data_IF_569220810059
#
_entry.id   IF_569220810059
#
_cell.length_a   1.000
_cell.length_b   1.000
_cell.length_c   1.000
_cell.angle_alpha   90.00
_cell.angle_beta   90.00
_cell.angle_gamma   90.00
#
_symmetry.space_group_name_H-M   'P 1'
#
loop_
_entity.id
_entity.type
_entity.pdbx_description
1 polymer ?
#
# COMPACT_ATOMS: atom_id res chain seq x y z
N UNK A 1 10.47 0.15 -17.55
CA UNK A 1 9.69 1.00 -18.27
C UNK A 1 8.53 1.70 -17.80
N UNK A 2 8.67 3.46 -17.41
CA UNK A 2 7.85 4.57 -17.13
C UNK A 2 6.88 4.47 -18.55
N UNK A 3 5.41 3.93 -17.87
CA UNK A 3 4.58 4.26 -19.06
C UNK A 3 4.40 5.83 -18.56
N UNK A 4 4.27 6.68 -19.27
CA UNK A 4 3.76 8.17 -19.92
C UNK A 4 2.89 8.32 -19.13
N UNK A 5 1.95 9.13 -18.64
CA UNK A 5 0.57 9.07 -18.20
C UNK A 5 0.71 10.39 -18.76
N UNK A 6 -0.18 10.02 -20.45
CA UNK A 6 -1.29 10.88 -21.22
C UNK A 6 -2.33 11.61 -20.07
N UNK A 7 -2.21 12.51 -19.54
CA UNK A 7 -2.72 13.38 -19.23
C UNK A 7 -4.48 13.92 -20.51
N UNK A 8 -5.49 12.85 -19.90
CA UNK A 8 -7.15 12.70 -21.25
C UNK A 8 -7.25 14.42 -20.78
N UNK A 9 -7.99 15.05 -22.01
CA UNK A 9 -8.62 16.19 -21.65
C UNK A 9 -9.84 16.15 -20.48
N UNK A 10 -9.73 15.69 -19.86
CA UNK A 10 -10.73 15.94 -18.57
C UNK A 10 -10.11 16.51 -17.13
N UNK A 11 -9.07 16.05 -17.95
CA UNK A 11 -7.72 16.55 -16.13
C UNK A 11 -8.25 18.10 -16.03
N UNK A 12 -9.46 18.81 -15.81
CA UNK A 12 -9.70 20.24 -15.57
C UNK A 12 -11.20 20.26 -15.62
N UNK A 13 -11.69 19.81 -16.10
CA UNK A 13 -13.10 19.57 -16.62
C UNK A 13 -13.96 19.91 -15.41
N UNK A 14 -13.50 19.47 -14.45
CA UNK A 14 -14.41 19.46 -12.77
C UNK A 14 -13.96 20.87 -12.62
N UNK A 15 -12.54 21.26 -12.11
CA UNK A 15 -12.37 22.39 -11.72
C UNK A 15 -12.88 23.99 -12.65
N UNK A 16 -12.89 23.20 -14.08
CA UNK A 16 -13.54 24.59 -14.70
C UNK A 16 -14.99 24.59 -14.63
N UNK A 17 -15.79 23.59 -14.22
CA UNK A 17 -17.44 23.78 -14.54
C UNK A 17 -17.44 24.56 -12.67
N UNK A 18 -16.81 24.47 -11.91
CA UNK A 18 -16.31 24.88 -10.67
C UNK A 18 -16.55 26.24 -10.85
N UNK A 19 -15.27 27.41 -11.22
CA UNK A 19 -14.96 28.26 -12.04
C UNK A 19 -16.06 29.01 -12.74
N UNK A 20 -16.59 28.10 -13.35
CA UNK A 20 -18.06 28.98 -14.45
C UNK A 20 -18.80 28.95 -13.25
N UNK A 21 -19.91 28.36 -12.25
CA UNK A 21 -20.66 27.95 -11.44
C UNK A 21 -20.89 29.01 -10.58
N UNK A 22 -19.14 29.62 -10.19
CA UNK A 22 -19.14 30.29 -8.93
C UNK A 22 -18.86 31.56 -9.71
N UNK A 23 -18.46 31.55 -10.55
CA UNK A 23 -18.57 33.20 -11.29
C UNK A 23 -20.12 33.70 -11.48
N UNK A 24 -20.84 32.43 -12.16
CA UNK A 24 -22.37 32.54 -12.24
C UNK A 24 -23.37 32.83 -11.57
N UNK A 25 -22.52 32.29 -10.00
CA UNK A 25 -23.46 33.11 -8.83
C UNK A 25 -23.53 34.39 -8.44
N UNK A 26 -21.94 34.82 -8.50
CA UNK A 26 -21.71 36.33 -8.53
C UNK A 26 -22.40 37.54 -9.80
N UNK A 27 -22.27 36.94 -10.62
CA UNK A 27 -23.16 37.64 -12.15
C UNK A 27 -24.90 37.58 -11.15
N UNK A 28 -25.07 36.31 -11.23
CA UNK A 28 -26.67 36.82 -10.73
C UNK A 28 -26.42 37.35 -9.28
N UNK A 29 -26.23 37.10 -8.42
CA UNK A 29 -25.90 38.47 -7.52
C UNK A 29 -25.80 39.97 -7.59
N UNK A 30 -25.16 39.92 -8.55
CA UNK A 30 -24.84 41.37 -8.92
C UNK A 30 -26.10 41.87 -9.90
N UNK A 31 -26.92 41.00 -10.55
CA UNK A 31 -27.56 41.05 -11.25
C UNK A 31 -29.49 41.62 -10.64
N UNK A 32 -29.08 41.01 -9.42
CA UNK A 32 -30.17 40.99 -8.07
C UNK A 32 -30.33 43.12 -7.35
N UNK A 33 -29.03 43.50 -7.51
CA UNK A 33 -28.58 44.47 -7.38
C UNK A 33 -29.41 45.98 -8.68
N UNK A 34 -30.66 45.53 -8.38
CA UNK A 34 -31.47 46.92 -9.17
C UNK A 34 -30.98 48.63 -8.56
N UNK A 35 -31.01 49.29 -9.33
CA UNK A 35 -31.24 50.74 -8.86
C UNK A 35 -32.52 51.18 -8.29
N UNK A 36 -32.95 50.88 -9.11
CA UNK A 36 -35.50 50.60 -8.89
C UNK A 36 -35.39 49.90 -7.60
N UNK A 37 -34.64 48.99 -6.86
CA UNK A 37 -34.97 48.61 -5.54
C UNK A 37 -34.15 49.48 -4.77
N UNK A 38 -33.15 50.12 -4.90
CA UNK A 38 -32.40 51.05 -3.85
C UNK A 38 -33.06 52.30 -4.16
N UNK A 39 -33.80 52.95 -4.73
CA UNK A 39 -34.27 53.91 -5.15
C UNK A 39 -35.55 54.07 -4.25
N UNK A 40 -36.25 52.80 -3.69
CA UNK A 40 -37.22 53.23 -2.89
C UNK A 40 -36.98 53.18 -1.42
N UNK A 41 -35.60 52.61 -1.04
CA UNK A 41 -35.49 52.58 0.16
C UNK A 41 -34.61 54.07 0.41
N UNK A 42 -34.17 54.62 -0.15
CA UNK A 42 -32.88 55.87 -0.77
C UNK A 42 -34.14 57.04 -1.57
N UNK A 43 -35.35 57.55 -1.22
CA UNK A 43 -36.08 58.67 -1.93
C UNK A 43 -35.70 59.90 -2.17
N UNK A 44 -34.89 60.47 -0.79
CA UNK A 44 -34.55 61.66 -0.57
C UNK A 44 -33.17 61.98 -1.51
N UNK A 45 -32.26 61.03 -1.78
CA UNK A 45 -31.09 61.00 -2.72
C UNK A 45 -31.82 61.08 -4.17
N UNK A 46 -32.74 60.13 -4.72
CA UNK A 46 -32.84 59.99 -5.83
C UNK A 46 -33.79 60.92 -6.26
N UNK A 47 -34.69 61.37 -5.75
CA UNK A 47 -35.11 63.00 -6.09
C UNK A 47 -34.24 64.00 -6.44
N UNK A 48 -33.18 64.10 -5.70
CA UNK A 48 -31.97 65.39 -5.77
C UNK A 48 -31.06 65.09 -6.86
N UNK A 49 -30.19 63.94 -6.72
CA UNK A 49 -29.08 63.62 -7.91
C UNK A 49 -29.32 61.79 -8.13
N UNK A 50 -30.16 61.31 -9.17
CA UNK A 50 -30.34 60.01 -9.41
C UNK A 50 -28.88 59.31 -9.84
N UNK A 51 -28.29 60.84 -10.78
CA UNK A 51 -26.92 60.04 -11.17
C UNK A 51 -25.71 59.70 -10.11
N UNK A 52 -25.74 60.44 -9.01
CA UNK A 52 -24.70 60.05 -8.15
C UNK A 52 -25.23 58.52 -7.45
N UNK A 53 -26.16 58.24 -7.08
CA UNK A 53 -26.82 56.91 -6.94
C UNK A 53 -26.73 55.68 -7.81
N UNK A 54 -26.48 56.24 -8.97
CA UNK A 54 -26.08 55.14 -10.17
C UNK A 54 -24.63 54.91 -10.29
N UNK A 55 -24.18 55.61 -9.84
CA UNK A 55 -22.58 56.11 -10.40
C UNK A 55 -21.99 54.99 -8.85
N UNK A 56 -22.48 55.17 -7.59
CA UNK A 56 -22.39 54.67 -6.18
C UNK A 56 -22.71 53.03 -6.28
N UNK A 57 -23.50 52.68 -7.31
CA UNK A 57 -23.95 51.55 -7.57
C UNK A 57 -23.02 50.36 -8.29
N UNK A 58 -23.13 51.94 -9.15
CA UNK A 58 -22.24 50.60 -10.44
C UNK A 58 -20.22 50.71 -9.69
N UNK A 59 -20.09 51.64 -8.82
CA UNK A 59 -18.70 51.85 -8.46
C UNK A 59 -18.63 50.18 -7.27
N UNK A 60 -19.57 50.21 -6.37
CA UNK A 60 -20.33 48.94 -5.58
C UNK A 60 -20.36 47.89 -5.73
N UNK A 61 -20.85 47.86 -7.26
CA UNK A 61 -20.71 46.72 -7.76
C UNK A 61 -19.71 46.13 -8.47
N UNK A 62 -19.03 46.82 -9.22
CA UNK A 62 -17.78 46.65 -9.43
C UNK A 62 -16.38 46.27 -8.96
N UNK A 63 -16.32 47.14 -7.36
CA UNK A 63 -15.46 46.54 -6.40
C UNK A 63 -16.33 45.18 -5.78
N UNK A 64 -17.31 44.86 -5.38
CA UNK A 64 -17.47 44.07 -5.15
C UNK A 64 -17.56 42.63 -6.14
N UNK A 65 -17.53 42.72 -7.14
CA UNK A 65 -17.38 41.79 -8.41
C UNK A 65 -15.58 41.47 -8.23
N UNK A 66 -15.32 42.66 -8.18
CA UNK A 66 -13.57 41.84 -8.28
C UNK A 66 -13.25 41.57 -6.72
N UNK A 67 -13.55 41.73 -5.90
CA UNK A 67 -13.16 41.40 -4.38
C UNK A 67 -13.77 39.42 -4.50
N UNK A 68 -14.67 39.70 -4.91
CA UNK A 68 -15.42 38.82 -5.10
C UNK A 68 -14.70 37.41 -5.64
N UNK A 69 -14.58 37.76 -7.05
CA UNK A 69 -13.60 37.11 -7.69
C UNK A 69 -12.35 36.65 -7.64
N UNK A 70 -11.61 37.75 -6.89
CA UNK A 70 -10.43 37.59 -6.39
C UNK A 70 -10.62 36.33 -5.05
N UNK A 71 -11.07 36.43 -3.87
CA UNK A 71 -11.15 35.64 -3.26
C UNK A 71 -11.74 34.58 -3.87
N UNK A 72 -12.48 34.12 -4.54
CA UNK A 72 -13.11 32.96 -5.05
C UNK A 72 -11.52 32.40 -6.12
N UNK A 73 -11.15 32.87 -6.80
CA UNK A 73 -10.15 32.57 -7.46
C UNK A 73 -8.84 31.51 -6.60
N UNK A 74 -9.12 32.59 -5.25
CA UNK A 74 -8.14 32.35 -4.40
C UNK A 74 -7.88 30.57 -3.65
N UNK A 75 -9.75 30.55 -2.89
CA UNK A 75 -9.84 29.72 -3.10
C UNK A 75 -9.98 28.05 -3.73
N UNK A 76 -10.22 28.92 -5.22
CA UNK A 76 -10.46 27.30 -5.86
C UNK A 76 -8.82 26.97 -6.29
N UNK A 77 -7.80 27.74 -6.17
CA UNK A 77 -6.61 27.79 -6.47
C UNK A 77 -6.08 27.13 -5.48
N UNK A 78 -5.96 27.26 -4.05
CA UNK A 78 -5.03 26.88 -2.81
C UNK A 78 -6.09 25.53 -2.49
N UNK A 79 -7.35 25.60 -1.85
CA UNK A 79 -8.33 24.60 -1.10
C UNK A 79 -8.80 23.78 -2.95
N UNK A 80 -9.23 24.20 -3.23
CA UNK A 80 -9.87 22.47 -4.27
C UNK A 80 -8.97 22.69 -5.54
N UNK A 81 -8.23 22.53 -6.07
CA UNK A 81 -7.55 22.26 -7.18
C UNK A 81 -6.87 20.70 -7.19
N UNK A 82 -5.85 21.12 -6.03
CA UNK A 82 -5.59 19.75 -6.21
C UNK A 82 -6.36 18.22 -5.74
N UNK A 83 -7.75 18.80 -4.72
CA UNK A 83 -8.50 17.47 -4.48
C UNK A 83 -9.31 17.18 -5.69
N UNK A 84 -9.82 18.44 -6.66
CA UNK A 84 -10.54 17.83 -7.44
C UNK A 84 -9.95 17.58 -8.80
N UNK A 85 -8.67 17.76 -8.94
CA UNK A 85 -7.86 16.94 -10.04
C UNK A 85 -7.58 15.50 -9.52
N UNK A 86 -7.19 15.57 -8.21
CA UNK A 86 -7.16 13.84 -7.64
C UNK A 86 -8.36 12.84 -7.85
N UNK A 87 -9.77 14.01 -7.91
CA UNK A 87 -11.11 13.01 -7.76
C UNK A 87 -11.29 12.71 -9.67
N UNK A 88 -10.72 13.78 -10.00
CA UNK A 88 -11.05 13.23 -11.28
C UNK A 88 -9.87 11.82 -12.06
N UNK A 89 -8.63 11.74 -11.27
CA UNK A 89 -7.97 10.78 -11.49
C UNK A 89 -8.21 9.42 -10.87
N UNK A 90 -8.97 9.67 -9.89
CA UNK A 90 -9.47 8.14 -9.21
C UNK A 90 -10.82 8.06 -9.92
N UNK A 91 -11.62 9.04 -10.45
CA UNK A 91 -12.68 8.22 -11.85
C UNK A 91 -11.70 7.79 -12.56
N UNK A 92 -10.90 8.56 -13.50
CA UNK A 92 -11.10 7.62 -14.67
C UNK A 92 -9.92 6.48 -14.43
N UNK A 93 -9.31 6.00 -13.53
CA UNK A 93 -8.21 4.97 -12.87
C UNK A 93 -9.49 3.69 -12.49
N UNK A 94 -11.03 4.08 -12.16
CA UNK A 94 -11.84 3.23 -11.83
C UNK A 94 -12.45 2.87 -13.09
N UNK A 95 -13.06 1.64 -12.79
CA UNK A 95 -13.64 0.34 -13.86
C UNK A 95 -15.15 1.07 -13.50
N UNK A 96 -15.51 1.36 -15.18
CA UNK A 96 -17.17 2.27 -15.06
C UNK A 96 -17.81 0.96 -14.60
N UNK A 97 -17.98 -0.34 -14.87
CA UNK A 97 -18.76 -1.57 -14.31
C UNK A 97 -18.52 -2.12 -13.30
N UNK A 98 -18.12 -1.39 -12.25
CA UNK A 98 -17.71 -2.05 -11.19
C UNK A 98 -18.48 -1.12 -9.94
N UNK A 99 -18.91 -2.13 -9.18
CA UNK A 99 -20.21 -1.53 -7.59
C UNK A 99 -19.12 -1.20 -6.71
N UNK A 100 -18.47 0.18 -6.57
CA UNK A 100 -17.85 1.13 -5.09
C UNK A 100 -18.26 0.39 -4.38
N UNK A 101 -17.43 0.26 -3.00
CA UNK A 101 -17.87 -0.24 -1.88
C UNK A 101 -18.01 1.17 -1.51
N UNK A 102 -19.11 1.39 -0.20
CA UNK A 102 -19.87 1.84 0.68
C UNK A 102 -19.64 1.63 1.70
N UNK A 103 -19.39 2.44 2.92
CA UNK A 103 -19.63 1.89 4.47
C UNK A 103 -21.28 1.40 4.61
N UNK A 104 -21.05 0.57 5.18
CA UNK A 104 -22.15 -0.29 5.50
C UNK A 104 -22.75 -0.16 6.92
N UNK A 105 -22.39 1.16 7.78
CA UNK A 105 -22.54 1.75 8.52
C UNK A 105 -22.69 1.07 9.98
N UNK A 106 -21.63 -0.42 9.85
CA UNK A 106 -20.83 -1.32 10.95
C UNK A 106 -19.61 -1.03 11.01
N UNK A 107 -19.15 -0.18 12.13
CA UNK A 107 -17.24 -0.49 12.24
C UNK A 107 -16.80 -1.34 12.07
N UNK A 108 -17.37 -2.40 12.48
CA UNK A 108 -16.39 -3.95 12.94
C UNK A 108 -16.46 -4.28 11.29
N UNK A 109 -17.42 -4.45 10.92
CA UNK A 109 -17.53 -5.17 9.07
C UNK A 109 -16.97 -4.70 8.53
N UNK A 110 -16.75 -2.86 8.71
CA UNK A 110 -15.99 -2.11 7.66
C UNK A 110 -14.68 -2.31 8.06
N UNK A 111 -14.02 -2.43 9.08
CA UNK A 111 -12.56 -2.60 9.58
C UNK A 111 -12.25 -3.97 9.31
N UNK A 112 -13.01 -5.20 9.51
CA UNK A 112 -12.44 -6.07 9.32
C UNK A 112 -12.54 -6.28 7.32
N UNK A 113 -12.93 -5.65 6.54
CA UNK A 113 -13.07 -5.40 5.37
C UNK A 113 -12.13 -4.67 4.93
N UNK A 114 -11.51 -3.54 5.49
CA UNK A 114 -10.21 -3.04 5.22
C UNK A 114 -9.07 -4.03 5.19
N UNK A 115 -8.75 -4.62 6.68
CA UNK A 115 -8.19 -5.47 7.09
C UNK A 115 -7.88 -6.53 6.14
N UNK A 116 -8.86 -6.95 5.38
CA UNK A 116 -9.23 -8.25 5.06
C UNK A 116 -7.29 -8.73 3.73
N UNK A 117 -7.18 -7.76 3.19
CA UNK A 117 -6.05 -7.20 2.29
C UNK A 117 -4.75 -8.21 2.72
N UNK A 118 -4.57 -7.10 4.38
CA UNK A 118 -3.10 -6.86 4.92
C UNK A 118 -3.44 -8.48 5.67
N UNK A 119 -4.27 -9.24 6.13
CA UNK A 119 -4.34 -10.32 6.54
C UNK A 119 -4.25 -11.28 5.27
N UNK A 120 -4.82 -11.21 3.93
CA UNK A 120 -4.48 -12.42 3.07
C UNK A 120 -3.23 -12.04 2.96
N UNK A 121 -2.22 -11.52 2.70
CA UNK A 121 -0.52 -10.87 2.34
C UNK A 121 0.17 -11.86 3.12
N UNK A 122 -0.16 -11.37 5.15
CA UNK A 122 0.70 -11.97 5.85
C UNK A 122 0.42 -13.75 5.89
N UNK A 123 -0.79 -14.23 5.72
CA UNK A 123 -1.32 -15.37 5.29
C UNK A 123 -0.63 -16.03 4.47
N UNK A 124 -0.49 -15.75 3.51
CA UNK A 124 0.56 -15.65 2.01
C UNK A 124 1.81 -15.68 2.53
N UNK A 125 2.10 -15.39 3.30
CA UNK A 125 4.01 -15.40 3.78
C UNK A 125 4.42 -15.55 4.40
N UNK A 126 3.07 -16.22 5.54
CA UNK A 126 3.15 -17.03 6.38
C UNK A 126 3.39 -18.71 5.94
N UNK A 127 2.65 -18.86 5.23
CA UNK A 127 2.13 -20.70 4.57
C UNK A 127 3.51 -20.45 3.32
N UNK A 128 4.22 -19.55 2.69
CA UNK A 128 5.68 -19.49 1.92
C UNK A 128 6.46 -20.02 3.33
N UNK A 129 6.77 -19.30 4.06
CA UNK A 129 8.04 -19.76 5.58
C UNK A 129 7.51 -20.70 6.29
N UNK A 130 6.35 -21.25 5.93
CA UNK A 130 6.02 -22.78 7.06
C UNK A 130 6.50 -24.12 5.75
N UNK A 131 5.84 -23.54 4.52
CA UNK A 131 6.53 -24.67 3.13
C UNK A 131 8.08 -24.72 3.31
N UNK A 132 9.31 -23.84 3.22
CA UNK A 132 10.32 -23.46 3.12
C UNK A 132 11.14 -24.20 4.95
N UNK A 133 10.28 -24.27 5.52
CA UNK A 133 10.97 -24.90 7.11
C UNK A 133 10.80 -26.26 6.80
N UNK A 134 9.24 -26.97 6.40
CA UNK A 134 9.41 -28.04 5.94
C UNK A 134 10.06 -28.82 5.24
N UNK A 135 10.26 -28.28 4.23
CA UNK A 135 11.56 -28.33 3.23
C UNK A 135 13.18 -28.80 4.08
N UNK A 136 13.34 -27.71 4.68
CA UNK A 136 14.33 -27.59 5.41
C UNK A 136 14.75 -28.86 6.12
N UNK A 137 13.74 -28.90 7.15
CA UNK A 137 13.94 -30.21 7.68
C UNK A 137 13.96 -31.45 7.45
N UNK A 138 12.71 -31.43 6.33
CA UNK A 138 13.35 -33.11 5.52
C UNK A 138 14.21 -33.09 4.95
N UNK A 139 14.99 -32.08 4.53
CA UNK A 139 17.09 -32.49 4.09
C UNK A 139 17.19 -32.76 5.37
N UNK A 140 17.16 -32.04 6.42
CA UNK A 140 17.91 -32.08 7.72
C UNK A 140 17.85 -33.29 8.03
N UNK A 141 16.75 -34.21 8.65
CA UNK A 141 16.27 -34.95 8.90
C UNK A 141 16.99 -36.16 7.92
N UNK A 142 16.95 -36.11 6.49
CA UNK A 142 17.83 -37.10 5.66
C UNK A 142 19.23 -37.20 5.95
N UNK A 143 19.52 -35.80 5.78
CA UNK A 143 21.40 -35.55 6.33
C UNK A 143 21.48 -36.57 7.30
N UNK A 144 20.58 -35.96 8.63
CA UNK A 144 20.87 -37.01 9.96
C UNK A 144 20.96 -39.11 9.77
N UNK A 145 20.02 -38.87 9.23
CA UNK A 145 19.75 -40.42 9.05
C UNK A 145 20.68 -41.20 8.06
N UNK A 146 21.47 -40.30 7.43
CA UNK A 146 22.42 -40.95 6.27
C UNK A 146 23.48 -40.94 7.28
N UNK A 147 23.89 -40.15 8.08
CA UNK A 147 24.56 -40.19 9.14
C UNK A 147 24.95 -41.16 10.28
N UNK A 148 23.54 -41.04 10.34
CA UNK A 148 23.63 -42.13 11.89
C UNK A 148 23.76 -43.58 11.20
N UNK A 149 23.28 -43.98 9.58
CA UNK A 149 23.43 -45.12 9.01
C UNK A 149 25.37 -45.39 8.82
N UNK A 150 25.68 -44.60 8.43
CA UNK A 150 27.35 -44.66 8.42
C UNK A 150 28.12 -44.33 9.71
N UNK A 151 27.85 -44.09 10.86
CA UNK A 151 28.11 -44.39 12.22
C UNK A 151 28.37 -46.04 12.54
N UNK A 152 26.81 -46.77 12.11
CA UNK A 152 26.43 -47.73 12.53
C UNK A 152 27.32 -48.79 11.73
N UNK A 153 27.38 -48.06 10.43
CA UNK A 153 28.49 -49.14 9.75
C UNK A 153 29.74 -49.28 9.81
N UNK A 154 30.31 -47.78 10.44
CA UNK A 154 31.73 -48.01 11.10
C UNK A 154 32.11 -48.67 12.60
N UNK A 155 30.17 -49.05 13.48
CA UNK A 155 30.67 -49.51 14.41
C UNK A 155 30.67 -50.98 14.60
N UNK A 156 30.05 -51.17 13.07
CA UNK A 156 30.32 -52.90 12.86
C UNK A 156 31.28 -53.39 12.37
N UNK A 157 32.15 -51.94 11.46
CA UNK A 157 33.39 -52.67 11.06
C UNK A 157 34.76 -52.40 12.21
N UNK A 158 34.29 -51.60 13.23
CA UNK A 158 35.14 -51.58 14.02
C UNK A 158 35.35 -52.83 15.22
N UNK A 159 33.99 -53.78 15.08
CA UNK A 159 33.37 -54.41 16.21
C UNK A 159 34.62 -56.18 15.38
N UNK A 160 34.23 -55.97 14.20
CA UNK A 160 34.73 -57.24 13.05
C UNK A 160 36.49 -56.78 13.02
N UNK A 161 37.25 -55.99 13.20
CA UNK A 161 38.11 -55.42 13.29
C UNK A 161 39.30 -55.98 14.33
N UNK A 162 38.08 -55.71 15.91
CA UNK A 162 38.17 -56.28 16.83
C UNK A 162 38.39 -57.51 16.84
N UNK A 163 37.25 -58.30 16.65
CA UNK A 163 37.30 -59.78 16.69
C UNK A 163 38.56 -60.24 15.95
N UNK A 164 38.81 -59.77 14.65
CA UNK A 164 39.95 -60.21 14.03
C UNK A 164 41.41 -59.97 14.65
N UNK A 165 41.78 -59.09 15.33
CA UNK A 165 42.86 -58.82 16.08
C UNK A 165 42.59 -59.89 17.27
N UNK A 166 41.84 -60.19 18.31
CA UNK A 166 41.52 -61.22 19.17
C UNK A 166 41.87 -62.34 18.66
N UNK A 167 41.45 -63.00 17.73
CA UNK A 167 41.92 -64.26 16.88
C UNK A 167 43.28 -64.37 16.60
N UNK A 168 43.98 -63.11 15.86
CA UNK A 168 45.33 -63.03 15.75
C UNK A 168 46.25 -63.27 17.05
N UNK A 169 45.95 -62.61 17.81
CA UNK A 169 46.55 -62.79 19.28
C UNK A 169 46.52 -63.83 20.16
N UNK A 170 45.37 -64.34 19.63
CA UNK A 170 45.09 -65.95 20.25
C UNK A 170 46.22 -67.12 19.26
N UNK A 171 46.10 -66.77 18.07
CA UNK A 171 47.06 -67.87 17.27
C UNK A 171 48.22 -67.28 17.20
N UNK A 172 48.87 -66.42 17.79
CA UNK A 172 50.37 -65.96 17.94
C UNK A 172 50.68 -66.39 19.43
N UNK A 173 49.68 -66.25 20.45
CA UNK A 173 49.64 -66.84 21.26
C UNK A 173 50.20 -68.98 21.50
N UNK A 174 49.49 -69.24 20.45
CA UNK A 174 49.30 -70.51 20.22
C UNK A 174 50.70 -71.02 19.71
N UNK A 175 51.37 -70.44 19.00
CA UNK A 175 52.62 -70.34 17.93
C UNK A 175 53.42 -70.36 19.14
N UNK A 176 53.43 -68.68 19.97
CA UNK A 176 54.51 -68.44 20.64
C UNK A 176 54.64 -70.16 22.09
N UNK A 177 53.46 -69.93 22.69
CA UNK A 177 53.93 -71.66 23.00
C UNK A 177 54.11 -72.65 22.56
N UNK A 178 54.00 -72.98 21.42
CA UNK A 178 54.60 -74.15 20.69
C UNK A 178 56.03 -74.26 20.12
N UNK A 179 56.82 -72.95 19.97
CA UNK A 179 57.94 -72.21 20.20
C UNK A 179 58.46 -72.67 21.24
N UNK A 180 58.22 -72.39 22.29
CA UNK A 180 58.74 -72.50 23.67
C UNK A 180 58.59 -73.78 24.18
N UNK A 181 57.61 -74.59 24.16
CA UNK A 181 57.04 -76.13 23.96
C UNK A 181 58.45 -77.16 23.00
N UNK A 182 58.81 -76.39 22.05
CA UNK A 182 59.62 -77.02 20.81
C UNK A 182 61.30 -77.20 21.21
N UNK A 183 61.44 -76.19 22.07
CA UNK A 183 62.45 -76.09 23.13
C UNK A 183 64.06 -76.35 22.12
N UNK A 184 64.13 -75.27 20.99
CA UNK A 184 65.19 -74.50 20.25
C UNK A 184 65.36 -73.18 21.00
N UNK A 185 65.94 -72.84 21.93
CA UNK A 185 66.81 -72.16 22.69
C UNK A 185 67.90 -73.07 22.64
N UNK A 186 69.07 -73.40 21.79
CA UNK A 186 70.30 -72.90 21.59
C UNK A 186 70.95 -71.54 20.75
#
# INVERSE_FOLDING_TARGET
MAKEHTVTPEDGARLENVKISLKSIVDRLLASWKCSLLSKYFPSITSKEEIILQKIISTVAEDLQRNLLRDLAEIVETEMKEPLQRLSNMVTQCPKDTKAWRPSGDPIKDLAAHDLKVLQYEYSRLCDVLVREQQNTLLLKNKVLKLRNKVSENERELLNVKERCVSLMEESNIITEHIVASGDLS
#
